data_IF_945788052822
#
_entry.id   IF_945788052822
#
_cell.length_a   1.000
_cell.length_b   1.000
_cell.length_c   1.000
_cell.angle_alpha   90.00
_cell.angle_beta   90.00
_cell.angle_gamma   90.00
#
_symmetry.space_group_name_H-M   'P 1'
#
loop_
_entity.id
_entity.type
_entity.pdbx_description
1 polymer ?
#
# COMPACT_ATOMS: atom_id res chain seq x y z
N UNK A 1 33.80 -10.17 2.25
CA UNK A 1 32.57 -10.69 2.71
C UNK A 1 31.78 -11.27 1.45
N UNK A 2 31.72 -12.21 1.32
CA UNK A 2 30.57 -13.25 0.11
C UNK A 2 29.36 -13.16 0.07
N UNK A 3 28.92 -12.55 -0.64
CA UNK A 3 27.60 -12.62 -0.52
C UNK A 3 27.02 -13.41 -1.32
N UNK A 4 25.99 -14.65 -0.23
CA UNK A 4 25.64 -15.98 -0.81
C UNK A 4 24.45 -15.42 -0.99
N UNK A 5 24.68 -15.47 -2.39
CA UNK A 5 23.04 -15.73 -3.73
C UNK A 5 23.03 -16.77 -4.61
N UNK A 6 23.79 -17.70 -3.67
CA UNK A 6 24.07 -19.38 -5.06
C UNK A 6 23.23 -20.26 -5.06
N UNK A 7 21.84 -20.29 -4.56
CA UNK A 7 20.71 -21.17 -4.30
C UNK A 7 19.59 -21.41 -5.00
N UNK A 8 19.18 -19.77 -4.75
CA UNK A 8 17.90 -19.68 -5.38
C UNK A 8 17.94 -19.89 -6.77
N UNK A 9 17.03 -21.33 -6.42
CA UNK A 9 16.53 -21.44 -7.89
C UNK A 9 17.30 -22.14 -9.57
N UNK A 10 17.59 -23.47 -9.09
CA UNK A 10 17.61 -24.54 -9.92
C UNK A 10 17.82 -25.97 -8.31
N UNK A 11 17.83 -26.06 -7.87
CA UNK A 11 17.02 -27.46 -7.42
C UNK A 11 16.77 -27.63 -5.80
N UNK A 12 15.29 -28.20 -5.60
CA UNK A 12 15.73 -28.72 -3.79
C UNK A 12 14.85 -30.52 -4.31
N UNK A 13 15.61 -31.37 -4.65
CA UNK A 13 15.10 -32.47 -4.59
C UNK A 13 14.15 -33.10 -2.58
N UNK A 14 13.17 -33.42 -2.75
CA UNK A 14 12.70 -33.73 -1.70
C UNK A 14 12.40 -35.67 -1.21
N UNK A 15 13.96 -36.02 -1.14
CA UNK A 15 14.49 -37.23 -0.88
C UNK A 15 12.96 -38.24 -0.47
N UNK A 16 12.47 -37.85 0.77
CA UNK A 16 11.29 -38.60 1.20
C UNK A 16 10.22 -38.69 0.51
N UNK A 17 9.82 -37.99 -0.92
CA UNK A 17 8.13 -37.94 -1.37
C UNK A 17 8.74 -37.81 -3.17
N UNK A 18 9.45 -37.89 -3.48
CA UNK A 18 9.27 -37.93 -4.69
C UNK A 18 8.22 -37.22 -5.82
N UNK A 19 8.04 -36.03 -5.57
CA UNK A 19 7.32 -35.19 -5.66
C UNK A 19 8.24 -33.82 -6.61
N UNK A 20 8.47 -33.99 -7.54
CA UNK A 20 9.28 -32.14 -8.24
C UNK A 20 7.87 -31.14 -8.37
N UNK A 21 7.99 -30.17 -7.77
CA UNK A 21 7.05 -28.88 -7.52
C UNK A 21 8.23 -28.24 -7.86
N UNK A 22 8.50 -28.15 -9.41
CA UNK A 22 9.09 -26.41 -9.50
C UNK A 22 9.00 -26.24 -10.61
N UNK A 23 8.56 -24.89 -10.18
CA UNK A 23 8.36 -23.07 -11.44
C UNK A 23 9.70 -23.36 -11.39
N UNK A 24 10.38 -23.29 -12.08
CA UNK A 24 11.81 -22.42 -12.73
C UNK A 24 11.69 -21.21 -12.41
N UNK A 25 12.01 -20.07 -11.53
CA UNK A 25 11.84 -18.52 -11.69
C UNK A 25 12.88 -17.72 -12.10
N UNK A 26 13.18 -16.58 -13.06
CA UNK A 26 14.07 -16.44 -12.98
C UNK A 26 13.92 -15.06 -12.11
N UNK A 27 15.14 -14.24 -11.88
CA UNK A 27 15.14 -13.31 -11.26
C UNK A 27 15.14 -12.33 -12.12
N UNK A 28 14.05 -10.98 -11.75
CA UNK A 28 13.16 -9.93 -12.41
C UNK A 28 14.15 -8.89 -11.88
N UNK A 29 13.85 -8.82 -10.54
CA UNK A 29 14.88 -7.19 -9.81
C UNK A 29 15.28 -7.62 -8.35
N UNK A 30 16.24 -7.18 -7.98
CA UNK A 30 16.50 -6.83 -6.96
C UNK A 30 16.69 -5.31 -6.18
N UNK A 31 15.63 -5.55 -4.82
CA UNK A 31 15.33 -4.42 -3.96
C UNK A 31 16.70 -4.94 -2.64
N UNK A 32 17.62 -4.16 -2.80
CA UNK A 32 18.87 -4.51 -1.51
C UNK A 32 18.46 -3.94 -0.46
N UNK A 33 17.57 -2.46 -0.25
CA UNK A 33 17.13 -1.93 0.44
C UNK A 33 16.26 -2.27 1.75
N UNK A 34 15.26 -2.91 0.90
CA UNK A 34 14.07 -3.60 1.42
C UNK A 34 14.40 -5.10 1.71
N UNK A 35 15.77 -5.59 1.34
CA UNK A 35 15.69 -7.34 1.28
C UNK A 35 14.84 -7.84 0.46
N UNK A 36 14.36 -7.19 -1.11
CA UNK A 36 13.61 -8.17 -1.75
C UNK A 36 14.11 -8.26 -3.00
N UNK A 37 13.22 -9.90 -3.34
CA UNK A 37 13.73 -10.51 -4.81
C UNK A 37 12.69 -10.59 -5.48
N UNK A 38 12.42 -10.23 -6.69
CA UNK A 38 11.07 -10.36 -7.41
C UNK A 38 11.76 -11.05 -8.24
N UNK A 39 11.03 -12.07 -8.51
CA UNK A 39 11.09 -13.70 -9.49
C UNK A 39 9.84 -13.64 -10.52
N UNK A 40 9.92 -13.94 -11.53
CA UNK A 40 9.36 -14.07 -12.82
C UNK A 40 9.49 -15.32 -13.41
N UNK A 41 8.29 -16.21 -13.30
CA UNK A 41 7.80 -17.58 -13.59
C UNK A 41 7.99 -17.87 -15.12
N UNK A 42 8.36 -19.09 -15.42
CA UNK A 42 8.32 -19.93 -16.83
C UNK A 42 6.64 -19.22 -17.71
N UNK A 43 5.92 -18.73 -17.00
CA UNK A 43 4.82 -18.30 -17.51
C UNK A 43 4.94 -16.63 -17.89
N UNK A 44 5.71 -16.47 -17.08
CA UNK A 44 6.10 -14.65 -17.20
C UNK A 44 5.25 -14.05 -16.09
N UNK A 45 4.40 -14.05 -14.93
CA UNK A 45 3.61 -14.18 -13.99
C UNK A 45 5.16 -13.58 -12.94
N UNK A 46 4.81 -12.55 -12.34
CA UNK A 46 5.49 -12.04 -10.92
C UNK A 46 5.17 -12.61 -9.83
N UNK A 47 6.31 -12.69 -8.62
CA UNK A 47 6.18 -12.70 -7.01
C UNK A 47 7.15 -12.09 -6.72
N UNK A 48 6.97 -12.39 -5.55
CA UNK A 48 8.29 -11.33 -4.70
C UNK A 48 8.67 -12.76 -3.52
N UNK A 49 9.74 -12.52 -3.44
CA UNK A 49 10.12 -13.15 -1.94
C UNK A 49 11.67 -12.30 -1.42
N UNK A 50 11.73 -12.82 0.29
CA UNK A 50 12.82 -12.13 0.62
C UNK A 50 14.09 -12.94 0.09
N UNK A 51 15.50 -11.98 0.59
CA UNK A 51 16.11 -12.61 -0.13
C UNK A 51 17.19 -13.41 0.24
N UNK A 52 16.32 -13.90 2.09
CA UNK A 52 16.33 -15.21 2.62
C UNK A 52 15.61 -16.36 2.42
N UNK A 53 15.38 -15.94 1.17
CA UNK A 53 14.12 -16.97 0.34
C UNK A 53 12.71 -17.79 0.69
N UNK A 54 12.22 -16.21 2.02
CA UNK A 54 10.61 -16.55 2.17
C UNK A 54 9.98 -15.78 1.20
N UNK A 55 8.85 -16.64 0.70
CA UNK A 55 7.69 -16.23 -0.12
C UNK A 55 7.21 -15.07 0.50
N UNK A 56 6.80 -14.10 0.25
CA UNK A 56 5.97 -13.25 0.76
C UNK A 56 4.52 -12.69 -0.62
N UNK A 57 5.10 -12.77 -1.72
CA UNK A 57 3.65 -12.94 -2.95
C UNK A 57 4.06 -13.85 -3.71
N UNK A 58 2.98 -14.83 -3.93
CA UNK A 58 2.92 -15.84 -5.53
C UNK A 58 3.24 -15.12 -6.54
N UNK A 59 3.86 -15.87 -7.44
CA UNK A 59 4.17 -15.55 -9.08
C UNK A 59 3.09 -15.83 -9.77
N UNK A 60 1.93 -15.32 -9.77
CA UNK A 60 0.60 -15.36 -9.67
C UNK A 60 0.63 -13.48 -11.13
N UNK A 61 1.09 -12.56 -10.75
CA UNK A 61 0.98 -11.42 -11.03
C UNK A 61 1.51 -11.11 -12.32
N UNK A 62 0.71 -10.10 -13.00
CA UNK A 62 1.42 -9.60 -14.30
C UNK A 62 2.52 -8.67 -14.01
N UNK A 63 2.55 -8.05 -12.95
CA UNK A 63 3.52 -6.93 -12.38
C UNK A 63 3.32 -6.93 -11.44
N UNK A 64 4.38 -6.47 -10.46
CA UNK A 64 4.42 -5.33 -9.33
C UNK A 64 5.00 -4.10 -9.27
N UNK A 65 4.58 -3.51 -8.85
CA UNK A 65 4.78 -2.33 -8.49
C UNK A 65 4.67 -2.17 -7.01
N UNK A 66 5.98 -0.93 -6.58
CA UNK A 66 6.56 -0.65 -5.39
C UNK A 66 6.14 0.61 -4.89
N UNK A 67 6.00 0.88 -3.58
CA UNK A 67 5.71 2.35 -3.22
C UNK A 67 6.33 2.18 -2.36
N UNK A 68 6.52 3.37 -1.14
CA UNK A 68 6.86 3.90 0.02
C UNK A 68 6.78 2.74 1.04
N UNK A 69 5.36 2.25 0.82
CA UNK A 69 4.88 1.90 2.64
C UNK A 69 4.58 0.26 2.02
N UNK A 70 4.13 -0.01 0.61
CA UNK A 70 3.53 -1.32 0.28
C UNK A 70 3.96 -1.53 -1.14
N UNK A 71 3.75 -2.79 -1.32
CA UNK A 71 3.61 -3.34 -3.14
C UNK A 71 2.44 -3.84 -3.51
N UNK A 72 2.30 -3.96 -4.91
CA UNK A 72 0.81 -3.91 -5.33
C UNK A 72 0.84 -5.17 -6.76
N UNK A 73 0.20 -6.62 -6.67
CA UNK A 73 0.36 -7.30 -7.52
C UNK A 73 -1.03 -6.68 -8.43
N UNK A 74 -0.50 -6.70 -9.97
CA UNK A 74 -1.48 -6.61 -10.98
C UNK A 74 -1.67 -7.67 -11.81
N UNK A 75 -2.99 -8.35 -11.24
CA UNK A 75 -3.83 -8.93 -12.10
C UNK A 75 -4.17 -8.65 -13.45
N UNK A 76 -4.35 -10.21 -14.63
CA UNK A 76 -5.13 -9.83 -15.62
C UNK A 76 -6.34 -9.50 -15.18
N UNK A 77 -7.04 -8.70 -15.95
CA UNK A 77 -8.70 -7.99 -15.67
C UNK A 77 -8.37 -7.14 -14.96
N UNK A 78 -7.85 -6.59 -14.36
CA UNK A 78 -7.56 -4.84 -13.70
C UNK A 78 -7.80 -5.09 -12.00
N UNK A 79 -7.86 -6.69 -11.78
CA UNK A 79 -7.44 -6.32 -10.40
C UNK A 79 -6.23 -6.43 -9.90
N UNK A 80 -6.41 -5.57 -8.53
CA UNK A 80 -5.03 -5.31 -8.04
C UNK A 80 -4.86 -5.65 -6.43
N UNK A 81 -3.88 -6.47 -5.52
CA UNK A 81 -3.90 -6.34 -4.75
C UNK A 81 -2.62 -5.93 -3.64
N UNK A 82 -2.86 -5.19 -2.60
CA UNK A 82 -2.05 -4.25 -1.74
C UNK A 82 -1.64 -5.46 -0.88
N UNK A 83 -0.07 -5.38 -0.59
CA UNK A 83 0.36 -6.10 0.59
C UNK A 83 1.35 -5.09 1.32
N UNK A 84 1.88 -5.59 2.15
CA UNK A 84 3.34 -5.11 3.09
C UNK A 84 4.25 -5.57 2.41
N UNK A 85 5.19 -4.79 3.02
CA UNK A 85 6.49 -5.55 2.52
C UNK A 85 7.35 -6.86 3.94
N UNK A 86 6.47 -7.17 4.73
CA UNK A 86 6.77 -8.35 5.24
C UNK A 86 5.48 -9.28 4.14
N UNK A 87 5.04 -9.27 3.23
CA UNK A 87 4.42 -10.25 2.72
C UNK A 87 2.76 -10.37 3.05
N UNK A 88 2.19 -9.47 3.93
CA UNK A 88 1.05 -9.35 4.66
C UNK A 88 0.16 -8.65 3.61
N UNK A 89 -1.37 -9.52 3.27
CA UNK A 89 -2.25 -9.07 2.08
C UNK A 89 -3.38 -8.05 3.15
N UNK A 90 -3.20 -6.69 2.44
CA UNK A 90 -4.18 -5.52 2.76
C UNK A 90 -5.10 -5.41 2.25
N UNK A 91 -5.29 -5.38 0.68
CA UNK A 91 -6.41 -5.17 0.09
C UNK A 91 -6.48 -5.26 -1.18
N UNK A 92 -7.81 -6.28 -1.58
CA UNK A 92 -7.74 -6.22 -3.20
C UNK A 92 -8.90 -5.46 -3.33
N UNK A 93 -8.03 -4.52 -5.38
CA UNK A 93 -9.29 -3.81 -5.46
C UNK A 93 -9.55 -3.99 -7.06
N UNK A 94 -10.48 -3.52 -7.52
CA UNK A 94 -10.83 -3.84 -9.01
C UNK A 94 -10.99 -2.78 -9.87
N UNK A 95 -10.37 -2.49 -10.82
CA UNK A 95 -10.40 -1.45 -11.56
C UNK A 95 -10.12 -0.29 -11.34
N UNK A 96 -9.08 -0.23 -9.86
CA UNK A 96 -8.54 1.06 -9.82
C UNK A 96 -7.84 1.77 -11.01
N UNK A 97 -8.65 3.10 -11.06
CA UNK A 97 -7.15 3.81 -12.23
C UNK A 97 -5.94 4.40 -11.70
N UNK A 98 -5.72 4.49 -10.40
CA UNK A 98 -4.56 5.12 -9.32
C UNK A 98 -4.81 4.94 -8.11
N UNK A 99 -3.13 4.05 -7.70
CA UNK A 99 -3.11 4.32 -6.63
C UNK A 99 -1.96 4.81 -5.72
N UNK A 100 -2.40 5.60 -4.39
CA UNK A 100 -1.30 6.57 -3.91
C UNK A 100 -0.94 6.09 -2.58
N UNK A 101 0.22 5.85 -2.57
CA UNK A 101 0.70 5.81 -1.52
C UNK A 101 1.03 7.51 -0.87
N UNK A 102 0.64 7.36 0.38
CA UNK A 102 0.97 8.36 1.31
C UNK A 102 1.50 7.95 3.01
N UNK A 103 1.86 8.90 3.69
CA UNK A 103 2.58 8.32 4.88
C UNK A 103 1.08 8.21 6.05
N UNK A 104 0.05 8.00 5.66
CA UNK A 104 -1.14 8.09 6.64
C UNK A 104 -2.37 6.81 5.56
N UNK A 105 -2.57 7.01 4.70
CA UNK A 105 -3.87 5.97 3.82
C UNK A 105 -2.88 5.49 2.49
N UNK A 106 -3.44 4.58 2.35
CA UNK A 106 -3.65 4.18 0.69
C UNK A 106 -4.63 4.58 0.26
N UNK A 107 -5.10 5.42 -0.82
CA UNK A 107 -6.07 6.06 -1.30
C UNK A 107 -5.70 5.08 -2.79
N UNK A 108 -7.03 5.30 -2.82
CA UNK A 108 -7.68 4.02 -4.31
C UNK A 108 -8.22 5.10 -4.76
N UNK A 109 -8.15 5.26 -6.54
CA UNK A 109 -8.88 6.11 -7.48
C UNK A 109 -10.04 5.17 -8.55
N UNK A 110 -11.21 4.85 -8.47
CA UNK A 110 -11.80 4.16 -9.32
C UNK A 110 -12.69 5.41 -10.10
N UNK A 111 -12.59 5.46 -11.37
CA UNK A 111 -13.38 6.59 -12.10
C UNK A 111 -13.62 7.90 -11.48
N UNK A 112 -14.53 8.18 -11.26
CA UNK A 112 -14.77 9.72 -10.20
C UNK A 112 -14.84 9.07 -8.62
N UNK A 113 -15.01 7.98 -8.39
CA UNK A 113 -15.07 7.62 -6.76
C UNK A 113 -13.50 7.63 -6.64
N UNK A 114 -13.08 7.29 -4.77
CA UNK A 114 -12.09 7.51 -3.88
C UNK A 114 -12.19 6.72 -2.75
N UNK A 115 -11.52 5.77 -2.88
CA UNK A 115 -11.39 5.29 -1.23
C UNK A 115 -10.16 4.91 -0.22
N UNK A 116 -10.61 5.30 0.61
CA UNK A 116 -9.38 5.26 1.71
C UNK A 116 -9.28 4.14 2.45
N UNK A 117 -7.87 3.41 2.87
CA UNK A 117 -7.94 2.34 3.20
C UNK A 117 -6.67 2.80 4.31
N UNK A 118 -6.41 1.97 5.64
CA UNK A 118 -5.71 2.38 6.24
C UNK A 118 -4.51 1.41 6.18
N UNK A 119 -3.27 1.16 6.94
CA UNK A 119 -2.48 0.07 6.47
C UNK A 119 -2.26 -1.43 6.89
N UNK A 120 -3.72 -1.01 7.63
CA UNK A 120 -4.96 -2.81 8.38
C UNK A 120 -5.20 -3.18 6.78
N UNK A 121 -5.74 -2.48 5.75
CA UNK A 121 -6.22 -2.59 4.59
C UNK A 121 -7.67 -1.98 4.48
N UNK A 122 -8.13 -1.66 6.03
CA UNK A 122 -9.31 -1.58 6.31
C UNK A 122 -10.15 -0.24 5.42
N UNK A 123 -11.08 -0.43 5.04
CA UNK A 123 -12.17 1.03 4.34
C UNK A 123 -12.29 1.95 5.83
N UNK A 124 -11.27 3.03 5.42
CA UNK A 124 -11.79 4.17 5.80
C UNK A 124 -13.04 5.21 5.85
N UNK A 125 -12.69 5.23 4.59
CA UNK A 125 -13.73 5.99 4.02
C UNK A 125 -13.76 6.18 2.45
N UNK A 126 -14.92 6.55 2.07
CA UNK A 126 -15.07 7.00 0.38
C UNK A 126 -14.72 8.04 0.08
N UNK A 127 -14.93 8.98 -1.09
CA UNK A 127 -15.66 10.27 -1.59
C UNK A 127 -15.81 10.48 -3.27
N UNK A 128 -16.70 10.78 -3.33
CA UNK A 128 -17.18 11.53 -4.96
C UNK A 128 -16.20 12.77 -5.50
N UNK A 129 -15.61 13.42 -4.40
CA UNK A 129 -14.43 14.57 -4.78
C UNK A 129 -13.84 14.35 -3.96
N UNK A 130 -12.74 14.57 -4.74
CA UNK A 130 -11.16 14.80 -3.53
C UNK A 130 -11.06 16.36 -3.90
N UNK A 131 -11.59 17.42 -3.13
CA UNK A 131 -10.65 18.47 -2.73
C UNK A 131 -9.99 17.98 -1.35
N UNK A 132 -8.79 17.73 -1.58
CA UNK A 132 -8.61 16.88 -0.76
C UNK A 132 -6.79 17.68 -1.04
N UNK A 133 -6.10 17.67 0.80
CA UNK A 133 -4.73 17.70 1.01
C UNK A 133 -4.28 16.63 1.46
N UNK A 134 -3.08 16.06 0.98
CA UNK A 134 -2.00 15.20 1.67
C UNK A 134 -1.00 16.23 3.18
N UNK A 135 -0.63 15.97 3.77
CA UNK A 135 0.52 16.43 4.43
C UNK A 135 1.09 15.59 5.42
N UNK A 136 2.29 15.90 5.95
CA UNK A 136 2.91 15.03 7.11
C UNK A 136 2.41 14.24 7.66
N UNK A 137 1.62 14.93 8.54
CA UNK A 137 0.92 14.51 9.48
C UNK A 137 -0.79 13.70 9.30
N UNK A 138 -1.30 13.94 8.24
CA UNK A 138 -2.52 13.43 8.02
C UNK A 138 -3.08 13.63 6.05
N UNK A 139 -4.26 13.57 6.11
CA UNK A 139 -4.69 13.62 4.82
C UNK A 139 -6.32 14.15 5.22
N UNK A 140 -6.56 15.73 4.70
CA UNK A 140 -8.00 16.05 4.67
C UNK A 140 -8.90 16.07 3.64
N UNK A 141 -9.98 15.75 3.44
CA UNK A 141 -10.51 15.38 1.86
C UNK A 141 -12.06 15.83 2.51
N UNK A 142 -12.81 16.60 1.88
CA UNK A 142 -14.18 16.99 1.58
C UNK A 142 -15.23 15.59 0.85
N UNK A 143 -16.20 15.41 1.64
CA UNK A 143 -17.34 14.83 0.84
C UNK A 143 -18.52 15.32 1.15
N UNK A 144 -19.62 14.45 0.65
CA UNK A 144 -21.10 14.90 0.16
C UNK A 144 -21.62 15.35 2.16
N UNK A 145 -21.03 14.54 2.94
CA UNK A 145 -21.30 14.50 4.43
C UNK A 145 -19.97 15.66 5.43
N UNK A 146 -19.25 16.26 4.90
CA UNK A 146 -18.24 17.90 5.16
C UNK A 146 -16.80 17.02 5.04
N UNK A 147 -16.24 17.71 5.55
CA UNK A 147 -14.61 17.86 5.73
C UNK A 147 -14.43 16.37 6.93
N UNK A 148 -13.70 15.76 6.34
CA UNK A 148 -13.13 14.42 7.04
C UNK A 148 -11.21 14.52 6.91
N UNK A 149 -11.00 14.46 8.44
CA UNK A 149 -9.48 14.62 8.68
C UNK A 149 -9.28 13.43 9.30
N UNK A 150 -8.01 13.20 8.56
CA UNK A 150 -6.93 11.53 9.36
C UNK A 150 -6.12 12.40 9.79
N UNK A 151 -5.34 12.19 11.41
CA UNK A 151 -4.41 11.81 11.45
C UNK A 151 -3.43 10.81 10.81
N UNK A 152 -2.05 10.94 10.89
CA UNK A 152 -0.88 9.92 10.53
C UNK A 152 -1.34 8.51 10.95
N UNK A 153 -1.49 8.34 12.07
CA UNK A 153 -2.28 7.16 12.80
C UNK A 153 -3.53 5.73 11.83
N UNK A 154 -4.01 7.19 10.93
CA UNK A 154 -5.13 6.78 10.52
C UNK A 154 -6.39 7.21 10.98
N UNK A 155 -6.41 8.00 12.41
CA UNK A 155 -7.51 7.88 13.33
C UNK A 155 -8.03 9.34 12.55
N UNK A 156 -9.56 9.05 12.08
CA UNK A 156 -10.74 10.31 12.17
C UNK A 156 -10.42 11.56 13.26
N UNK A 157 -10.23 12.62 12.65
CA UNK A 157 -10.20 13.83 13.54
C UNK A 157 -11.61 14.27 13.44
N UNK A 158 -13.18 14.08 14.34
CA UNK A 158 -14.19 14.74 13.98
C UNK A 158 -14.09 16.39 14.57
N UNK A 159 -14.53 17.12 13.17
CA UNK A 159 -14.27 18.32 13.32
C UNK A 159 -15.85 18.61 13.80
N UNK A 160 -16.20 19.27 14.82
CA UNK A 160 -17.79 19.93 15.14
C UNK A 160 -17.36 21.20 14.15
N UNK A 161 -19.13 21.59 13.78
CA UNK A 161 -19.09 22.66 13.15
C UNK A 161 -17.94 23.90 13.10
N UNK A 162 -17.36 24.22 12.26
CA UNK A 162 -16.15 25.49 12.54
C UNK A 162 -16.26 26.45 11.43
N UNK A 163 -15.65 27.80 11.82
CA UNK A 163 -15.49 28.57 10.58
C UNK A 163 -14.18 28.65 9.80
N UNK A 164 -13.12 27.58 10.37
CA UNK A 164 -12.33 27.64 9.51
C UNK A 164 -11.63 26.35 9.77
N UNK A 165 -10.79 25.89 8.86
CA UNK A 165 -9.99 24.81 8.94
C UNK A 165 -8.52 25.00 8.64
N UNK A 166 -7.27 24.93 9.39
CA UNK A 166 -5.94 24.99 8.89
C UNK A 166 -5.29 23.76 9.11
N UNK A 167 -4.75 22.99 7.93
CA UNK A 167 -3.94 21.95 8.20
C UNK A 167 -2.76 22.22 7.25
N UNK A 168 -1.47 22.18 8.66
CA UNK A 168 -0.21 22.17 8.04
C UNK A 168 0.08 20.98 8.63
N UNK A 169 1.53 20.77 7.99
CA UNK A 169 2.68 19.56 7.94
C UNK A 169 2.86 18.96 9.44
N UNK A 170 2.52 19.64 10.65
CA UNK A 170 2.90 19.32 11.89
C UNK A 170 1.39 19.57 12.99
N UNK A 171 0.31 19.68 11.99
CA UNK A 171 -0.70 20.20 13.36
C UNK A 171 -2.00 20.41 12.45
N UNK A 172 -2.71 20.16 12.70
CA UNK A 172 -4.52 20.33 12.68
C UNK A 172 -5.15 21.27 13.63
N UNK A 173 -5.28 22.55 13.21
CA UNK A 173 -6.33 23.82 13.86
C UNK A 173 -8.02 23.76 13.09
N UNK A 174 -8.63 24.30 13.77
CA UNK A 174 -9.94 24.57 13.50
C UNK A 174 -10.18 25.96 14.00
N UNK A 175 -10.68 26.57 13.66
CA UNK A 175 -11.11 28.05 13.89
C UNK A 175 -12.63 28.08 14.74
N UNK A 176 -13.15 28.79 15.95
CA UNK A 176 -14.44 28.44 16.59
C UNK A 176 -14.65 29.80 17.18
N UNK A 177 -15.44 30.51 16.70
CA UNK A 177 -16.39 31.75 17.42
C UNK A 177 -14.44 32.80 17.23
N UNK A 178 -13.78 32.86 16.37
CA UNK A 178 -13.01 33.90 15.77
C UNK A 178 -11.71 32.83 16.46
N UNK A 179 -11.44 32.20 17.30
CA UNK A 179 -10.02 31.56 18.11
C UNK A 179 -9.53 30.32 17.29
N UNK A 180 -8.88 30.00 17.01
CA UNK A 180 -7.79 28.53 16.65
C UNK A 180 -7.46 27.88 17.60
N UNK A 181 -7.75 26.64 17.56
CA UNK A 181 -8.00 25.53 18.75
C UNK A 181 -6.66 24.44 17.89
N UNK A 182 -6.04 23.73 18.43
CA UNK A 182 -4.85 22.93 17.86
C UNK A 182 -5.68 21.42 18.01
N UNK A 183 -6.40 21.03 17.07
CA UNK A 183 -6.91 19.33 17.58
C UNK A 183 -5.82 18.20 17.51
N UNK A 184 -5.01 18.28 16.68
CA UNK A 184 -3.45 17.24 16.57
C UNK A 184 -1.98 18.10 16.31
N UNK A 185 -1.51 17.85 17.11
CA UNK A 185 0.01 17.95 17.01
C UNK A 185 1.03 16.79 17.09
N UNK A 186 2.12 17.17 16.23
CA UNK A 186 3.25 16.17 16.03
C UNK A 186 4.11 16.27 17.28
#
# INVERSE_FOLDING_TARGET
METKFFSLWNYVENEEKGEIIKEAYKIAHIDDARQLVEVKSGKGSHGVYKDNGELLIPAEYVWIAYYDNFMVGTHCGGWKDIYTYDGKFLVRVQEAKKIIDTKVLIIVCFEDEWAFYDFSGKLVATSKNIKGMTFETGISFDNSAGLNVYDKSGRKIEIKKCEGILVHNDFIAVKNMGIWEILCQR
#
